data_IF_938422042541
#
_entry.id   IF_938422042541
#
_cell.length_a   1.000
_cell.length_b   1.000
_cell.length_c   1.000
_cell.angle_alpha   90.00
_cell.angle_beta   90.00
_cell.angle_gamma   90.00
#
_symmetry.space_group_name_H-M   'P 1'
#
loop_
_entity.id
_entity.type
_entity.pdbx_description
1 polymer ?
#
# COMPACT_ATOMS: atom_id res chain seq x y z
N UNK A 1 -1.51 10.11 -6.74
CA UNK A 1 -2.15 9.48 -5.57
C UNK A 1 -2.66 10.41 -4.72
N UNK A 2 -1.96 11.81 -4.79
CA UNK A 2 -2.79 12.86 -3.84
C UNK A 2 -3.71 13.23 -4.47
N UNK A 3 -4.38 13.40 -5.87
CA UNK A 3 -5.27 14.16 -6.70
C UNK A 3 -6.53 13.33 -6.06
N UNK A 4 -6.59 11.65 -6.17
CA UNK A 4 -7.44 10.90 -5.14
C UNK A 4 -8.10 11.29 -3.72
N UNK A 5 -7.04 11.23 -2.87
CA UNK A 5 -6.87 11.65 -1.93
C UNK A 5 -8.19 12.68 -1.96
N UNK A 6 -7.76 14.40 -2.18
CA UNK A 6 -8.35 15.22 -2.19
C UNK A 6 -9.60 15.13 -2.98
N UNK A 7 -9.88 15.09 -4.20
CA UNK A 7 -10.80 14.95 -4.82
C UNK A 7 -11.84 13.62 -5.09
N UNK A 8 -11.40 12.32 -4.60
CA UNK A 8 -11.73 11.40 -4.62
C UNK A 8 -12.39 11.14 -3.02
N UNK A 9 -11.45 10.87 -2.23
CA UNK A 9 -11.68 10.26 -0.95
C UNK A 9 -12.03 10.98 -0.03
N UNK A 10 -11.94 12.55 -0.52
CA UNK A 10 -12.61 13.66 0.38
C UNK A 10 -11.51 14.46 1.81
N UNK A 11 -10.23 13.99 1.80
CA UNK A 11 -9.14 14.04 2.62
C UNK A 11 -8.58 15.90 2.55
N UNK A 12 -9.58 16.60 2.49
CA UNK A 12 -9.09 18.09 2.24
C UNK A 12 -10.48 18.84 2.87
N UNK A 13 -10.00 19.45 4.23
CA UNK A 13 -11.44 19.95 4.65
C UNK A 13 -11.76 21.57 3.86
N UNK A 14 -11.00 21.97 2.82
CA UNK A 14 -11.07 23.14 1.85
C UNK A 14 -12.18 22.16 0.92
N UNK A 15 -12.12 21.41 0.49
CA UNK A 15 -12.97 20.73 -0.59
C UNK A 15 -14.43 20.08 0.06
N UNK A 16 -13.97 19.51 1.28
CA UNK A 16 -15.03 18.82 1.83
C UNK A 16 -14.97 17.85 1.80
N UNK A 17 -16.43 17.35 2.32
CA UNK A 17 -16.59 15.33 2.00
C UNK A 17 -17.51 15.04 0.53
N UNK A 18 -16.99 16.07 -0.54
CA UNK A 18 -17.20 15.72 -1.82
C UNK A 18 -16.54 14.60 -2.58
N UNK A 19 -17.28 13.83 -3.56
CA UNK A 19 -16.05 13.06 -4.46
C UNK A 19 -16.60 13.28 -5.56
N UNK A 20 -15.44 13.52 -6.42
CA UNK A 20 -15.47 13.48 -8.02
C UNK A 20 -14.79 12.28 -8.46
N UNK A 21 -14.89 11.19 -8.86
CA UNK A 21 -14.78 9.90 -9.43
C UNK A 21 -14.71 10.59 -10.85
N UNK A 22 -13.21 9.98 -11.33
CA UNK A 22 -13.08 9.98 -13.12
C UNK A 22 -13.98 9.32 -13.77
N UNK A 23 -15.07 9.60 -14.28
CA UNK A 23 -15.88 8.61 -15.42
C UNK A 23 -14.75 7.90 -16.73
N UNK A 24 -14.40 6.85 -16.24
CA UNK A 24 -13.52 6.01 -17.56
C UNK A 24 -14.22 6.15 -19.05
N UNK A 25 -15.81 6.70 -18.83
CA UNK A 25 -16.33 6.77 -20.31
C UNK A 25 -15.87 8.21 -20.91
N UNK A 26 -15.12 7.90 -22.14
CA UNK A 26 -14.32 8.13 -23.50
C UNK A 26 -14.91 9.53 -23.61
N UNK A 27 -16.33 9.64 -23.56
CA UNK A 27 -16.74 10.75 -23.75
C UNK A 27 -17.35 11.74 -23.39
N UNK A 28 -16.82 11.94 -21.96
CA UNK A 28 -17.28 12.97 -20.68
C UNK A 28 -16.06 13.20 -20.40
N UNK A 29 -15.19 14.19 -20.71
CA UNK A 29 -13.68 14.58 -20.76
C UNK A 29 -13.99 16.00 -20.01
N UNK A 30 -15.26 16.17 -19.26
CA UNK A 30 -15.26 17.13 -18.81
C UNK A 30 -15.26 17.08 -17.14
N UNK A 31 -14.50 17.55 -16.25
CA UNK A 31 -14.40 18.11 -15.20
C UNK A 31 -15.74 18.51 -14.37
N UNK A 32 -16.63 16.98 -13.03
CA UNK A 32 -17.53 17.41 -12.65
C UNK A 32 -17.36 18.14 -11.38
N UNK A 33 -16.91 19.30 -12.19
CA UNK A 33 -16.84 21.00 -10.72
C UNK A 33 -16.32 21.65 -11.46
N UNK A 34 -16.52 23.09 -10.99
CA UNK A 34 -16.42 24.60 -11.90
C UNK A 34 -15.04 24.89 -11.35
N UNK A 35 -14.51 25.73 -12.67
CA UNK A 35 -12.99 25.89 -12.35
C UNK A 35 -12.58 26.66 -10.97
N UNK A 36 -13.52 27.62 -10.23
CA UNK A 36 -12.89 27.94 -8.87
C UNK A 36 -12.96 26.13 -7.98
N UNK A 37 -13.67 25.50 -8.18
CA UNK A 37 -13.35 24.06 -7.22
C UNK A 37 -11.91 23.82 -7.77
N UNK A 38 -11.57 23.70 -9.34
CA UNK A 38 -10.49 22.75 -9.26
C UNK A 38 -9.56 23.72 -8.86
N UNK A 39 -9.07 24.84 -8.58
CA UNK A 39 -8.36 25.76 -8.09
C UNK A 39 -7.92 25.37 -6.40
N UNK A 40 -8.95 25.09 -6.12
CA UNK A 40 -8.65 24.83 -5.10
C UNK A 40 -8.39 23.36 -4.66
N UNK A 41 -8.36 22.29 -5.54
CA UNK A 41 -8.20 21.21 -5.28
C UNK A 41 -6.80 21.21 -5.90
N UNK A 42 -6.39 21.93 -6.84
CA UNK A 42 -4.54 21.88 -7.25
C UNK A 42 -3.95 23.09 -5.90
N UNK A 43 -4.56 23.92 -5.51
CA UNK A 43 -3.59 24.64 -4.17
C UNK A 43 -3.35 23.52 -2.83
N UNK A 44 -4.73 22.66 -2.98
CA UNK A 44 -4.82 21.35 -1.45
C UNK A 44 -3.77 20.87 -2.08
N UNK A 45 -3.28 19.93 -3.09
CA UNK A 45 -2.59 18.83 -3.50
C UNK A 45 -1.42 19.57 -3.99
N UNK A 46 -1.00 20.55 -4.28
CA UNK A 46 0.52 21.31 -3.76
C UNK A 46 0.68 21.66 -2.27
N UNK A 47 -0.18 21.79 -1.36
CA UNK A 47 0.07 22.12 0.20
C UNK A 47 0.91 20.45 0.68
N UNK A 48 -0.39 19.25 0.14
CA UNK A 48 0.14 17.95 0.34
C UNK A 48 1.41 17.74 -0.44
N UNK A 49 1.85 17.85 -1.29
CA UNK A 49 2.98 17.67 -1.65
C UNK A 49 4.10 18.17 -0.95
N UNK A 50 4.04 19.37 -0.77
CA UNK A 50 5.13 20.14 -0.18
C UNK A 50 5.33 19.64 1.12
N UNK A 51 4.25 19.25 1.94
CA UNK A 51 4.47 18.75 3.57
C UNK A 51 4.90 17.38 3.41
N UNK A 52 4.57 16.71 2.38
CA UNK A 52 5.09 15.07 2.12
C UNK A 52 6.69 15.47 1.83
N UNK A 53 6.70 16.22 0.90
CA UNK A 53 8.16 16.75 0.55
C UNK A 53 9.32 16.92 1.20
N UNK A 54 9.13 17.89 2.37
CA UNK A 54 9.25 18.59 3.29
C UNK A 54 10.04 17.87 4.50
N UNK A 55 9.26 16.85 4.92
CA UNK A 55 8.60 16.17 6.14
C UNK A 55 9.88 14.49 5.70
N UNK A 56 9.93 14.32 4.17
CA UNK A 56 10.72 13.36 3.84
C UNK A 56 12.04 13.76 3.84
N UNK A 57 11.98 15.62 3.28
CA UNK A 57 14.03 15.80 3.08
C UNK A 57 14.22 15.67 4.85
N UNK A 58 13.48 16.21 5.75
CA UNK A 58 14.12 16.32 6.81
C UNK A 58 13.98 14.69 7.48
N UNK A 59 13.95 13.96 7.30
CA UNK A 59 13.88 12.28 7.81
C UNK A 59 15.23 11.83 7.43
N UNK A 60 15.52 12.57 6.31
CA UNK A 60 16.45 11.99 5.29
C UNK A 60 18.11 12.58 5.61
N UNK A 61 17.66 13.66 6.26
CA UNK A 61 18.69 14.35 6.99
C UNK A 61 18.87 14.07 7.92
N UNK A 62 17.83 13.67 9.13
CA UNK A 62 18.30 13.10 10.88
C UNK A 62 18.35 12.03 10.35
N UNK A 63 18.41 11.04 9.02
CA UNK A 63 19.20 10.00 9.21
C UNK A 63 20.18 9.65 8.15
N UNK A 64 20.75 10.77 7.89
CA UNK A 64 22.03 11.15 6.90
C UNK A 64 22.84 9.89 6.91
N UNK A 65 23.49 9.87 8.21
CA UNK A 65 24.73 8.55 8.42
C UNK A 65 24.51 7.40 7.92
N UNK A 66 23.35 7.06 7.74
CA UNK A 66 22.78 5.57 7.79
C UNK A 66 22.64 5.47 6.25
N UNK A 67 21.63 6.45 5.48
CA UNK A 67 21.23 6.89 4.29
C UNK A 67 22.76 6.84 3.41
N UNK A 68 23.81 7.28 4.00
CA UNK A 68 25.13 7.39 3.29
C UNK A 68 25.85 5.92 3.21
N UNK A 69 26.01 5.31 4.44
CA UNK A 69 26.53 3.81 4.78
C UNK A 69 25.25 2.68 3.48
N UNK A 70 24.27 3.04 3.47
CA UNK A 70 23.31 1.98 2.47
C UNK A 70 23.79 2.21 1.02
N UNK A 71 24.41 3.39 1.04
CA UNK A 71 24.77 4.08 -0.30
C UNK A 71 26.43 3.51 -0.83
N UNK A 72 27.10 3.93 0.29
CA UNK A 72 28.42 2.84 0.09
C UNK A 72 28.42 1.16 0.15
N UNK A 73 27.60 0.77 0.72
CA UNK A 73 27.39 -0.40 0.37
C UNK A 73 26.71 -0.89 -0.79
N UNK A 74 25.65 -0.35 -1.40
CA UNK A 74 25.29 -0.38 -3.02
C UNK A 74 26.06 -0.55 -4.02
N UNK A 75 27.40 0.27 -3.70
CA UNK A 75 28.37 0.83 -4.47
C UNK A 75 29.17 -0.73 -4.19
N UNK A 76 29.35 -1.41 -3.17
CA UNK A 76 30.10 -2.69 -2.94
C UNK A 76 29.29 -4.30 -3.60
N UNK A 77 28.25 -3.78 -2.98
CA UNK A 77 26.98 -5.00 -3.63
C UNK A 77 25.52 -4.05 -4.58
N UNK A 78 25.56 -4.66 -5.49
CA UNK A 78 24.21 -4.33 -6.58
C UNK A 78 23.45 -4.31 -5.86
N UNK A 79 23.16 -5.54 -5.12
CA UNK A 79 21.75 -5.70 -4.66
C UNK A 79 22.06 -6.04 -2.61
N UNK A 80 20.73 -5.63 -2.05
CA UNK A 80 20.78 -5.38 -0.73
C UNK A 80 19.19 -6.64 -0.45
N UNK A 81 19.39 -7.07 0.90
CA UNK A 81 18.75 -8.17 1.24
C UNK A 81 18.79 -7.48 2.53
N UNK A 82 17.11 -7.62 3.11
CA UNK A 82 16.84 -7.27 4.38
C UNK A 82 17.72 -7.41 5.38
N UNK A 83 18.69 -8.62 5.36
CA UNK A 83 19.57 -8.92 6.65
C UNK A 83 21.29 -7.89 6.12
N UNK A 84 20.75 -7.32 5.41
CA UNK A 84 22.11 -6.50 5.01
C UNK A 84 21.49 -5.08 5.61
N UNK A 85 20.23 -4.37 5.30
CA UNK A 85 19.61 -3.65 5.89
C UNK A 85 19.37 -3.57 7.57
N UNK A 86 19.54 -4.71 8.11
CA UNK A 86 18.81 -4.96 9.41
C UNK A 86 20.71 -4.75 10.10
N UNK A 87 21.17 -5.04 9.23
CA UNK A 87 22.91 -4.89 9.95
C UNK A 87 23.08 -2.99 9.68
N UNK A 88 22.72 -2.48 8.95
CA UNK A 88 23.42 -1.01 9.15
C UNK A 88 22.14 -0.06 9.76
N UNK A 89 21.28 -0.66 10.17
CA UNK A 89 20.05 0.24 10.39
C UNK A 89 19.86 -0.19 11.83
N UNK A 90 19.91 -1.52 12.17
CA UNK A 90 19.45 -2.17 13.11
C UNK A 90 17.99 -3.10 12.99
N UNK A 91 17.09 -3.12 14.04
CA UNK A 91 15.83 -4.17 13.47
C UNK A 91 14.69 -3.19 13.43
N UNK A 92 14.06 -3.26 12.88
CA UNK A 92 12.62 -2.43 12.97
C UNK A 92 11.87 -2.03 13.92
N UNK A 93 11.71 -0.80 14.11
CA UNK A 93 11.09 -0.25 15.52
C UNK A 93 9.44 -0.46 15.58
N UNK A 94 8.96 -1.15 14.64
CA UNK A 94 7.40 -1.33 14.45
C UNK A 94 7.05 -2.79 13.88
N UNK A 95 6.48 -3.54 14.67
CA UNK A 95 6.15 -4.97 14.55
C UNK A 95 5.18 -4.92 13.61
N UNK A 96 5.32 -5.43 12.42
CA UNK A 96 4.18 -5.90 11.36
C UNK A 96 3.14 -6.91 11.74
N UNK A 97 2.04 -6.51 11.92
CA UNK A 97 0.93 -7.18 12.31
C UNK A 97 0.61 -8.47 11.49
N UNK A 98 1.35 -8.52 10.01
CA UNK A 98 0.83 -9.40 9.12
C UNK A 98 2.39 -9.53 8.68
N UNK A 99 2.84 -11.34 8.58
CA UNK A 99 3.88 -11.30 7.79
C UNK A 99 4.80 -11.59 6.70
N UNK A 100 5.59 -10.21 6.29
CA UNK A 100 5.73 -9.58 5.15
C UNK A 100 6.13 -11.28 4.39
N UNK A 101 5.67 -11.23 2.88
CA UNK A 101 6.06 -11.60 2.17
C UNK A 101 7.56 -12.49 1.94
N UNK A 102 8.49 -11.42 2.34
CA UNK A 102 10.08 -12.08 2.61
C UNK A 102 10.14 -12.91 3.77
N UNK A 103 9.31 -12.57 5.21
CA UNK A 103 9.14 -12.99 6.23
C UNK A 103 9.02 -14.76 6.07
N UNK A 104 7.38 -14.63 5.38
CA UNK A 104 6.91 -16.01 4.64
C UNK A 104 7.93 -17.04 3.61
N UNK A 105 8.77 -16.49 2.87
CA UNK A 105 9.82 -16.89 2.03
C UNK A 105 11.16 -17.37 3.05
N UNK A 106 11.35 -16.80 3.90
CA UNK A 106 12.26 -17.36 4.88
C UNK A 106 12.57 -18.58 5.84
N UNK A 107 11.08 -18.09 6.03
CA UNK A 107 10.49 -19.22 6.99
C UNK A 107 10.27 -20.38 6.61
N UNK A 108 10.22 -20.67 4.63
CA UNK A 108 9.99 -21.77 3.96
C UNK A 108 8.44 -21.89 3.98
N UNK A 109 8.41 -22.67 3.11
CA UNK A 109 6.89 -22.90 2.74
C UNK A 109 6.80 -24.36 4.22
N UNK A 110 6.85 -24.21 5.17
CA UNK A 110 6.37 -25.39 5.85
C UNK A 110 4.66 -25.94 4.98
N UNK A 111 4.68 -26.66 4.18
CA UNK A 111 3.63 -27.64 3.57
C UNK A 111 2.67 -27.85 6.00
N UNK A 112 1.48 -26.67 5.62
CA UNK A 112 1.21 -27.61 7.09
C UNK A 112 0.25 -28.45 7.03
N UNK A 113 1.04 -30.10 7.24
CA UNK A 113 1.04 -31.33 7.15
C UNK A 113 0.15 -31.30 8.77
N UNK A 114 -0.85 -31.54 8.55
CA UNK A 114 -1.55 -32.28 9.76
C UNK A 114 -1.57 -31.61 11.59
N UNK A 115 -2.79 -30.72 11.15
CA UNK A 115 -3.90 -30.45 12.31
C UNK A 115 -5.15 -30.00 12.40
N UNK A 116 -5.65 -30.16 11.54
CA UNK A 116 -7.04 -29.60 11.58
C UNK A 116 -7.66 -30.96 12.49
N UNK A 117 -8.08 -30.40 13.57
CA UNK A 117 -8.36 -31.06 15.27
C UNK A 117 -9.14 -30.10 16.01
N UNK A 118 -10.47 -29.78 15.61
CA UNK A 118 -11.73 -29.85 16.54
C UNK A 118 -11.44 -28.26 16.86
N UNK A 119 -12.82 -27.65 15.96
CA UNK A 119 -13.57 -26.97 17.02
C UNK A 119 -15.34 -27.35 16.32
N UNK A 120 -15.62 -27.93 17.35
CA UNK A 120 -17.13 -28.99 17.54
C UNK A 120 -18.04 -28.06 16.98
N UNK A 121 -19.37 -28.67 16.90
CA UNK A 121 -20.74 -28.09 15.54
C UNK A 121 -21.80 -27.58 17.10
N UNK A 122 -22.00 -26.32 16.63
CA UNK A 122 -23.85 -26.33 16.92
C UNK A 122 -24.12 -25.64 15.92
N UNK A 123 -25.17 -25.99 15.73
CA UNK A 123 -25.71 -26.36 14.28
C UNK A 123 -27.19 -25.00 14.04
N UNK A 124 -26.81 -24.43 13.11
CA UNK A 124 -28.39 -24.34 12.41
C UNK A 124 -27.91 -24.21 10.90
N UNK A 125 -29.04 -25.34 10.27
CA UNK A 125 -29.18 -25.54 8.54
C UNK A 125 -30.01 -24.55 8.54
N UNK A 126 -29.48 -24.19 7.14
CA UNK A 126 -30.44 -23.73 6.12
C UNK A 126 -29.55 -23.56 4.62
N UNK A 127 -30.22 -23.98 3.67
CA UNK A 127 -29.82 -24.89 2.78
C UNK A 127 -29.70 -23.75 1.23
N UNK A 128 -28.63 -23.80 0.49
CA UNK A 128 -28.81 -23.24 -0.62
C UNK A 128 -27.87 -23.60 -1.44
N UNK A 129 -27.76 -24.07 -2.49
CA UNK A 129 -26.46 -24.57 -3.09
C UNK A 129 -25.87 -23.97 -4.20
N UNK A 130 -24.82 -23.86 -4.63
CA UNK A 130 -24.15 -23.32 -5.90
C UNK A 130 -22.68 -24.18 -5.40
N UNK A 131 -22.06 -24.96 -6.55
CA UNK A 131 -20.63 -25.48 -6.57
C UNK A 131 -19.96 -24.84 -6.74
N UNK A 132 -18.67 -25.01 -6.69
CA UNK A 132 -17.64 -24.09 -6.81
C UNK A 132 -16.83 -24.75 -8.52
N UNK A 133 -16.82 -23.75 -9.37
CA UNK A 133 -15.94 -23.60 -10.42
C UNK A 133 -14.48 -23.74 -10.67
N UNK A 134 -14.33 -24.63 -11.23
CA UNK A 134 -13.09 -25.38 -11.20
C UNK A 134 -12.50 -24.60 -12.42
N UNK A 135 -10.73 -24.12 -11.97
CA UNK A 135 -9.89 -23.38 -12.95
C UNK A 135 -10.12 -24.25 -14.11
N UNK A 136 -10.46 -23.63 -15.28
CA UNK A 136 -9.80 -23.96 -16.89
C UNK A 136 -8.43 -23.19 -16.74
N UNK A 137 -7.59 -24.40 -16.97
CA UNK A 137 -6.31 -24.33 -17.68
C UNK A 137 -6.25 -24.05 -18.89
N UNK A 138 -5.70 -22.83 -19.88
CA UNK A 138 -6.07 -22.52 -21.37
C UNK A 138 -4.49 -22.64 -21.85
N UNK A 139 -3.93 -23.83 -22.64
CA UNK A 139 -3.00 -23.57 -23.24
C UNK A 139 -2.96 -22.93 -24.62
N UNK A 140 -2.03 -22.79 -25.17
CA UNK A 140 -1.19 -21.49 -26.76
C UNK A 140 -2.01 -20.76 -26.72
#
# INVERSE_FOLDING_TARGET
MTYAQVAVYGFSDKVGLLSFPQRDDAFEMTKPYSSKTGAIIDSEVREWVAKAYERTVQLIEEHKEQVAQIAELLLEKEVLHQDDLVRVLGERPFQSSELTNYDRFKLGFQEEDEKSGQIEEDRTAENDGSSPLEPEVVPT
#
